data_IF_803490321693
#
_entry.id   IF_803490321693
#
_cell.length_a   1.000
_cell.length_b   1.000
_cell.length_c   1.000
_cell.angle_alpha   90.00
_cell.angle_beta   90.00
_cell.angle_gamma   90.00
#
_symmetry.space_group_name_H-M   'P 1'
#
loop_
_entity.id
_entity.type
_entity.pdbx_description
1 polymer ?
#
# COMPACT_ATOMS: atom_id res chain seq x y z
N UNK A 1 -0.67 -1.50 -6.52
CA UNK A 1 -1.96 -1.96 -6.80
C UNK A 1 -2.47 -3.18 -7.33
N UNK A 2 -2.72 -4.26 -7.06
CA UNK A 2 -2.73 -5.83 -7.39
C UNK A 2 -4.22 -5.85 -7.73
N UNK A 3 -4.89 -5.37 -9.29
CA UNK A 3 -5.85 -5.60 -9.92
C UNK A 3 -5.87 -7.32 -9.75
N UNK A 4 -6.89 -7.54 -8.64
CA UNK A 4 -7.81 -9.45 -8.59
C UNK A 4 -8.53 -9.65 -10.20
N UNK A 5 -8.25 -10.73 -11.22
CA UNK A 5 -9.59 -11.04 -11.65
C UNK A 5 -10.49 -11.49 -11.01
N UNK A 6 -11.82 -11.39 -11.16
CA UNK A 6 -12.84 -12.26 -10.42
C UNK A 6 -12.92 -13.54 -10.77
N UNK A 7 -13.26 -14.66 -9.55
CA UNK A 7 -12.89 -16.11 -9.83
C UNK A 7 -14.40 -15.95 -10.56
N UNK A 8 -15.75 -15.95 -10.29
CA UNK A 8 -16.92 -15.93 -10.91
C UNK A 8 -17.25 -15.53 -12.33
N UNK A 9 -16.24 -14.88 -12.73
CA UNK A 9 -16.60 -14.77 -14.06
C UNK A 9 -16.66 -15.68 -15.16
N UNK A 10 -17.28 -16.70 -15.64
CA UNK A 10 -17.15 -17.78 -16.25
C UNK A 10 -18.33 -17.79 -17.72
N UNK A 11 -17.92 -18.82 -18.48
CA UNK A 11 -19.00 -19.33 -19.17
C UNK A 11 -19.60 -18.71 -20.41
N UNK A 12 -20.44 -19.31 -20.85
CA UNK A 12 -21.41 -18.92 -21.78
C UNK A 12 -22.26 -18.00 -22.04
N UNK A 13 -22.83 -17.83 -20.69
CA UNK A 13 -23.86 -16.71 -20.33
C UNK A 13 -23.43 -15.44 -20.31
N UNK A 14 -21.93 -15.75 -19.17
CA UNK A 14 -21.42 -14.17 -19.25
C UNK A 14 -20.77 -13.66 -20.62
N UNK A 15 -20.48 -14.26 -21.93
CA UNK A 15 -19.67 -14.33 -22.60
C UNK A 15 -20.77 -13.42 -23.74
N UNK A 16 -21.77 -13.80 -23.81
CA UNK A 16 -23.30 -13.11 -24.35
C UNK A 16 -23.59 -12.11 -23.84
N UNK A 17 -23.72 -11.79 -22.74
CA UNK A 17 -23.81 -10.25 -22.12
C UNK A 17 -22.70 -9.23 -22.20
N UNK A 18 -21.63 -10.16 -22.50
CA UNK A 18 -20.20 -8.72 -22.45
C UNK A 18 -20.22 -8.36 -24.16
N UNK A 19 -20.57 -9.64 -25.02
CA UNK A 19 -20.45 -9.58 -26.36
C UNK A 19 -21.96 -8.41 -26.67
N UNK A 20 -22.91 -9.00 -26.51
CA UNK A 20 -24.06 -7.65 -26.37
C UNK A 20 -23.86 -6.37 -25.96
N UNK A 21 -22.77 -6.53 -25.04
CA UNK A 21 -22.79 -4.55 -24.60
C UNK A 21 -21.74 -4.25 -25.35
N UNK A 22 -20.40 -5.12 -26.01
CA UNK A 22 -19.56 -4.60 -26.91
C UNK A 22 -20.10 -4.24 -28.26
N UNK A 23 -20.86 -4.98 -28.66
CA UNK A 23 -21.53 -4.44 -30.27
C UNK A 23 -21.79 -5.70 -31.13
N UNK A 24 -22.01 -7.14 -29.93
CA UNK A 24 -23.52 -7.91 -30.57
C UNK A 24 -22.72 -8.88 -31.95
N UNK A 25 -21.79 -8.39 -32.44
CA UNK A 25 -21.26 -9.19 -33.49
C UNK A 25 -19.96 -9.77 -33.82
N UNK A 26 -19.88 -10.95 -33.92
CA UNK A 26 -18.83 -12.23 -33.94
C UNK A 26 -17.92 -11.61 -34.92
N UNK A 27 -18.27 -10.92 -35.79
CA UNK A 27 -16.77 -10.39 -36.67
C UNK A 27 -16.28 -8.92 -35.63
N UNK A 28 -16.83 -8.26 -34.85
CA UNK A 28 -16.47 -6.98 -34.17
C UNK A 28 -15.50 -7.80 -32.84
N UNK A 29 -15.95 -8.94 -32.30
CA UNK A 29 -15.79 -9.55 -30.97
C UNK A 29 -14.56 -10.17 -31.40
N UNK A 30 -14.54 -11.05 -32.87
CA UNK A 30 -13.27 -11.47 -33.24
C UNK A 30 -11.90 -10.72 -33.60
N UNK A 31 -12.05 -9.21 -34.12
CA UNK A 31 -11.16 -8.37 -33.80
C UNK A 31 -10.41 -8.49 -32.69
N UNK A 32 -11.21 -7.79 -31.31
CA UNK A 32 -11.23 -7.26 -30.18
C UNK A 32 -10.16 -8.51 -29.31
N UNK A 33 -10.64 -10.22 -29.64
CA UNK A 33 -10.46 -10.94 -28.80
C UNK A 33 -8.74 -11.72 -29.73
N UNK A 34 -8.26 -11.36 -30.67
CA UNK A 34 -7.49 -11.10 -32.23
C UNK A 34 -7.57 -13.03 -32.26
N UNK A 35 -8.54 -13.49 -32.67
CA UNK A 35 -9.24 -14.44 -32.65
C UNK A 35 -10.26 -14.82 -34.14
N UNK A 36 -10.05 -15.75 -34.71
CA UNK A 36 -10.88 -15.85 -36.14
C UNK A 36 -12.19 -16.17 -35.52
N UNK A 37 -12.99 -15.65 -36.56
CA UNK A 37 -14.86 -15.40 -36.34
C UNK A 37 -15.48 -16.64 -36.54
N UNK A 38 -14.98 -17.87 -36.37
CA UNK A 38 -15.36 -19.08 -37.22
C UNK A 38 -15.20 -19.33 -35.12
N UNK A 39 -14.38 -19.57 -34.89
CA UNK A 39 -13.95 -19.76 -33.27
C UNK A 39 -14.88 -19.06 -32.28
N UNK A 40 -15.00 -17.78 -32.37
CA UNK A 40 -16.29 -17.34 -31.72
C UNK A 40 -17.29 -17.58 -32.06
N UNK A 41 -17.86 -18.08 -33.17
CA UNK A 41 -19.39 -18.68 -33.68
C UNK A 41 -19.29 -20.27 -33.28
N UNK A 42 -18.01 -21.18 -33.20
CA UNK A 42 -18.06 -22.06 -32.65
C UNK A 42 -18.56 -22.45 -31.10
N UNK A 43 -17.91 -21.37 -30.10
CA UNK A 43 -18.03 -21.01 -28.79
C UNK A 43 -19.69 -20.52 -28.82
N UNK A 44 -20.22 -19.68 -29.59
CA UNK A 44 -21.69 -19.22 -29.60
C UNK A 44 -22.84 -20.72 -29.77
N UNK A 45 -22.39 -21.59 -30.29
CA UNK A 45 -22.78 -22.59 -30.87
C UNK A 45 -22.68 -23.98 -29.57
N UNK A 46 -21.94 -23.31 -28.68
CA UNK A 46 -21.51 -24.45 -27.52
C UNK A 46 -21.21 -25.75 -28.29
N UNK A 47 -20.81 -25.73 -29.19
CA UNK A 47 -19.78 -27.04 -29.68
C UNK A 47 -18.43 -26.65 -28.72
N UNK A 48 -17.79 -25.82 -28.83
CA UNK A 48 -16.33 -25.87 -27.67
C UNK A 48 -16.61 -25.63 -26.57
N UNK A 49 -16.41 -25.00 -25.15
CA UNK A 49 -16.56 -24.67 -24.08
C UNK A 49 -15.65 -23.08 -24.41
N UNK A 50 -15.84 -21.93 -23.74
CA UNK A 50 -15.58 -20.60 -23.79
C UNK A 50 -14.71 -20.55 -23.35
N UNK A 51 -13.12 -20.23 -23.40
CA UNK A 51 -11.72 -20.09 -22.71
C UNK A 51 -12.15 -18.96 -21.74
N UNK A 52 -11.91 -18.85 -20.30
CA UNK A 52 -12.04 -18.04 -19.53
C UNK A 52 -11.22 -16.42 -19.99
N UNK A 53 -9.80 -16.88 -20.34
CA UNK A 53 -9.55 -15.16 -20.83
C UNK A 53 -10.23 -14.57 -21.84
N UNK A 54 -11.03 -15.25 -22.76
CA UNK A 54 -12.05 -14.92 -23.72
C UNK A 54 -13.34 -14.40 -23.17
N UNK A 55 -13.66 -14.30 -22.12
CA UNK A 55 -14.85 -14.06 -21.24
C UNK A 55 -14.19 -13.10 -20.42
N UNK A 56 -13.14 -13.27 -19.70
CA UNK A 56 -11.84 -11.77 -18.73
C UNK A 56 -11.60 -10.91 -20.12
N UNK A 57 -11.48 -11.00 -20.52
CA UNK A 57 -10.86 -9.84 -21.60
C UNK A 57 -12.06 -8.84 -22.32
N UNK A 58 -13.38 -9.53 -22.40
CA UNK A 58 -14.49 -8.55 -22.84
C UNK A 58 -15.21 -8.36 -21.13
N UNK A 59 -14.69 -8.66 -20.74
CA UNK A 59 -14.89 -8.15 -18.80
C UNK A 59 -14.84 -6.89 -18.82
N UNK A 60 -13.12 -7.02 -19.18
CA UNK A 60 -12.51 -5.73 -18.66
C UNK A 60 -12.53 -4.79 -19.45
N UNK A 61 -13.07 -4.75 -21.18
CA UNK A 61 -13.24 -3.92 -21.97
C UNK A 61 -15.00 -3.15 -21.64
N UNK A 62 -15.52 -4.19 -21.34
CA UNK A 62 -17.22 -3.97 -20.53
C UNK A 62 -17.31 -2.64 -19.67
N UNK A 63 -18.62 -2.31 -19.48
CA UNK A 63 -18.53 -1.35 -18.40
C UNK A 63 -18.51 -1.83 -16.84
N UNK A 64 -18.99 -3.64 -17.07
CA UNK A 64 -18.50 -4.20 -15.47
C UNK A 64 -17.15 -3.95 -14.64
N UNK A 65 -16.15 -4.29 -16.07
CA UNK A 65 -15.08 -4.27 -15.60
C UNK A 65 -14.41 -2.36 -15.30
N UNK A 66 -14.74 -2.22 -16.42
CA UNK A 66 -14.45 -0.44 -15.61
C UNK A 66 -14.84 -0.20 -14.63
N UNK A 67 -16.61 -0.51 -14.18
CA UNK A 67 -16.51 -0.03 -12.79
C UNK A 67 -16.39 -0.81 -11.86
N UNK A 68 -15.95 -1.86 -11.74
CA UNK A 68 -15.02 -2.81 -10.48
C UNK A 68 -13.64 -1.97 -10.41
N UNK A 69 -13.11 -1.52 -11.28
CA UNK A 69 -11.58 -0.69 -11.07
C UNK A 69 -12.05 0.58 -10.41
N UNK A 70 -12.92 1.14 -11.35
CA UNK A 70 -13.31 2.21 -10.33
C UNK A 70 -13.56 2.30 -9.08
N UNK A 71 -14.62 1.46 -8.41
CA UNK A 71 -14.99 1.15 -7.08
C UNK A 71 -13.56 0.34 -6.62
N UNK A 72 -12.93 0.27 -7.04
CA UNK A 72 -11.56 -0.52 -5.99
C UNK A 72 -10.80 0.79 -5.81
N UNK A 73 -10.98 1.33 -6.60
CA UNK A 73 -10.05 2.68 -7.04
C UNK A 73 -10.28 3.89 -5.70
N UNK A 74 -11.62 4.00 -5.72
CA UNK A 74 -12.59 4.88 -5.09
C UNK A 74 -12.55 4.21 -3.31
N UNK A 75 -12.54 2.94 -3.25
CA UNK A 75 -12.19 1.98 -2.09
C UNK A 75 -11.05 2.00 -0.93
N UNK A 76 -9.99 2.18 -1.88
CA UNK A 76 -8.67 2.18 -1.48
C UNK A 76 -8.16 3.75 -1.14
N UNK A 77 -8.71 4.57 -1.91
CA UNK A 77 -8.53 5.60 -1.28
C UNK A 77 -9.18 5.96 0.32
N UNK A 78 -10.70 5.58 0.28
CA UNK A 78 -11.00 5.75 1.11
C UNK A 78 -10.70 5.46 2.34
N UNK A 79 -10.19 4.19 2.27
CA UNK A 79 -9.38 3.30 3.38
C UNK A 79 -8.07 4.06 3.89
N UNK A 80 -7.44 4.27 3.07
CA UNK A 80 -6.07 4.73 3.08
C UNK A 80 -6.65 6.41 3.94
N UNK A 81 -7.18 6.83 3.56
CA UNK A 81 -7.52 8.60 4.22
C UNK A 81 -8.11 8.49 5.51
N UNK A 82 -8.87 7.21 5.59
CA UNK A 82 -9.61 7.03 7.08
C UNK A 82 -8.36 6.24 7.96
N UNK A 83 -7.37 5.48 7.10
CA UNK A 83 -6.34 5.43 7.92
C UNK A 83 -5.37 6.12 8.50
N UNK A 84 -5.12 7.16 7.90
CA UNK A 84 -4.35 8.59 8.06
C UNK A 84 -5.19 8.85 8.78
N UNK A 85 -6.52 9.43 8.48
CA UNK A 85 -7.44 10.59 10.21
C UNK A 85 -7.24 9.65 11.58
N UNK A 86 -7.20 8.75 11.23
CA UNK A 86 -6.97 7.71 12.74
C UNK A 86 -5.72 8.19 13.39
N UNK A 87 -4.81 7.47 12.37
CA UNK A 87 -3.53 7.95 12.94
C UNK A 87 -3.13 9.09 13.59
N UNK A 88 -3.29 10.20 13.03
CA UNK A 88 -3.42 11.28 13.24
C UNK A 88 -4.02 11.67 14.32
N UNK A 89 -5.53 11.08 14.93
CA UNK A 89 -6.08 11.49 15.84
C UNK A 89 -5.44 10.95 17.07
N UNK A 90 -4.61 9.79 17.16
CA UNK A 90 -3.62 8.82 17.96
C UNK A 90 -2.94 9.70 18.05
N UNK A 91 -1.84 10.08 16.75
CA UNK A 91 -0.76 10.64 17.14
C UNK A 91 -0.77 12.17 18.48
N UNK A 92 -2.13 12.82 17.64
CA UNK A 92 -2.18 14.06 18.83
C UNK A 92 -2.70 13.47 20.29
N UNK A 93 -3.45 12.42 20.25
CA UNK A 93 -4.10 12.37 21.67
C UNK A 93 -2.79 11.92 22.13
N UNK A 94 -1.64 11.21 21.94
CA UNK A 94 -0.42 10.86 22.44
C UNK A 94 0.54 11.87 22.84
N UNK A 95 0.62 12.60 22.32
CA UNK A 95 1.07 14.12 22.04
C UNK A 95 0.41 15.16 23.01
N UNK A 96 -0.93 14.93 23.14
CA UNK A 96 -1.41 15.86 24.32
C UNK A 96 -1.21 14.84 26.12
N UNK A 97 -1.25 14.25 26.11
CA UNK A 97 -0.75 13.24 27.06
C UNK A 97 0.81 13.26 27.51
N UNK A 98 1.93 13.17 26.59
CA UNK A 98 3.09 13.68 26.86
C UNK A 98 3.18 15.05 27.29
N UNK A 99 2.58 15.96 26.78
CA UNK A 99 2.58 17.16 27.03
C UNK A 99 2.06 17.43 28.61
N UNK A 100 1.18 17.00 29.15
CA UNK A 100 0.64 17.11 30.19
C UNK A 100 1.02 16.55 31.36
N UNK A 101 2.17 15.20 30.88
CA UNK A 101 2.87 14.49 31.72
C UNK A 101 4.50 15.01 31.83
N UNK A 102 4.15 16.05 31.01
CA UNK A 102 5.76 17.08 30.85
C UNK A 102 4.94 18.27 31.95
N UNK A 103 4.08 19.13 31.70
CA UNK A 103 3.67 19.96 32.58
C UNK A 103 3.54 19.39 34.07
N UNK A 104 3.11 18.21 34.47
CA UNK A 104 3.32 17.40 35.60
C UNK A 104 4.38 17.41 36.34
N UNK A 105 5.82 16.86 35.37
CA UNK A 105 7.20 16.48 36.00
C UNK A 105 8.08 17.76 35.70
N UNK A 106 7.64 18.69 35.86
CA UNK A 106 8.72 19.91 35.85
C UNK A 106 9.87 20.01 37.14
N UNK A 107 11.03 19.33 36.47
CA UNK A 107 12.15 19.08 38.02
C UNK A 107 12.45 18.25 38.56
N UNK A 108 12.13 16.78 38.19
CA UNK A 108 12.65 15.62 38.87
C UNK A 108 13.90 15.10 37.79
N UNK A 109 15.13 14.57 38.64
CA UNK A 109 15.99 14.09 38.03
C UNK A 109 16.25 12.92 37.21
N UNK A 110 15.01 12.06 36.85
CA UNK A 110 14.71 11.11 36.24
C UNK A 110 13.68 11.87 34.95
N UNK A 111 13.93 13.03 34.59
CA UNK A 111 12.71 13.42 33.60
C UNK A 111 12.60 12.52 32.23
N UNK A 112 12.26 12.14 31.59
CA UNK A 112 12.24 11.18 30.11
C UNK A 112 12.67 12.73 29.59
N UNK A 113 13.57 12.04 29.00
CA UNK A 113 14.03 12.94 27.37
C UNK A 113 12.84 12.70 26.34
N UNK A 114 12.23 13.99 25.99
CA UNK A 114 11.39 13.62 25.43
C UNK A 114 12.00 14.39 24.06
N UNK A 115 12.60 14.13 23.09
CA UNK A 115 12.60 14.65 21.87
C UNK A 115 10.88 15.20 21.35
N UNK A 116 10.96 16.21 20.59
CA UNK A 116 10.27 16.68 20.11
C UNK A 116 9.27 16.13 19.15
N UNK A 117 8.23 15.21 19.23
CA UNK A 117 8.21 14.56 17.96
C UNK A 117 7.68 15.55 16.87
N UNK A 118 7.78 15.13 15.48
CA UNK A 118 7.80 15.96 14.71
C UNK A 118 6.15 16.69 14.12
N UNK A 119 6.02 17.62 13.65
CA UNK A 119 4.75 18.00 13.48
C UNK A 119 4.33 17.50 12.26
N UNK A 120 3.70 15.84 12.04
CA UNK A 120 2.99 15.49 10.51
C UNK A 120 1.91 16.30 9.93
N UNK A 121 1.83 17.82 10.74
CA UNK A 121 0.59 17.83 9.87
C UNK A 121 1.27 19.12 8.45
N UNK A 122 2.64 18.79 8.39
CA UNK A 122 3.27 19.00 7.18
C UNK A 122 2.66 18.27 6.16
N UNK A 123 1.63 18.94 5.74
CA UNK A 123 1.35 18.76 4.34
C UNK A 123 2.14 18.19 3.10
N UNK A 124 2.79 17.28 3.01
CA UNK A 124 3.65 17.09 1.72
C UNK A 124 2.49 17.21 0.78
N UNK A 125 2.92 18.40 -0.17
CA UNK A 125 2.08 19.14 -1.48
C UNK A 125 1.77 18.00 -2.30
N UNK A 126 -0.26 17.58 -2.49
CA UNK A 126 -0.11 16.22 -3.55
C UNK A 126 0.96 16.73 -4.85
N UNK A 127 2.10 15.54 -4.75
CA UNK A 127 2.78 15.35 -6.28
C UNK A 127 2.05 15.01 -7.36
N UNK A 128 0.56 14.35 -7.19
CA UNK A 128 -0.12 14.24 -8.03
C UNK A 128 -0.99 15.60 -9.66
N UNK A 129 0.20 16.55 -9.50
CA UNK A 129 -0.15 17.00 -10.44
C UNK A 129 0.46 16.57 -12.44
N UNK A 130 -0.70 16.48 -13.01
CA UNK A 130 -0.28 16.46 -14.82
C UNK A 130 1.20 16.53 -15.29
N UNK A 131 2.00 17.68 -14.76
CA UNK A 131 3.49 17.60 -14.85
C UNK A 131 4.63 16.89 -14.26
N UNK A 132 3.66 15.90 -13.54
CA UNK A 132 5.30 15.34 -12.23
C UNK A 132 5.66 14.40 -13.23
N UNK A 133 6.91 14.77 -13.87
CA UNK A 133 8.04 13.29 -14.71
C UNK A 133 7.67 12.33 -13.19
N UNK A 134 7.71 11.41 -13.96
CA UNK A 134 8.40 9.83 -12.70
C UNK A 134 9.62 10.35 -12.18
N UNK A 135 9.61 10.15 -10.68
CA UNK A 135 10.56 10.09 -10.08
C UNK A 135 11.59 8.76 -10.45
N UNK A 136 11.88 8.61 -11.79
CA UNK A 136 13.25 8.08 -11.99
C UNK A 136 14.49 8.78 -11.28
N UNK A 137 15.04 7.13 -10.47
CA UNK A 137 16.43 7.30 -9.69
C UNK A 137 15.99 7.69 -8.25
N UNK A 138 15.67 6.43 -7.17
CA UNK A 138 16.35 7.12 -5.72
C UNK A 138 17.91 6.78 -6.02
N UNK A 139 18.18 8.03 -5.63
CA UNK A 139 19.88 8.82 -5.12
C UNK A 139 20.20 7.45 -4.38
N UNK A 140 21.29 6.25 -4.68
CA UNK A 140 21.49 5.67 -3.57
C UNK A 140 22.00 6.61 -2.09
N UNK A 141 21.09 6.02 -1.19
CA UNK A 141 21.64 6.11 0.16
C UNK A 141 22.73 6.81 0.56
N UNK A 142 23.75 7.90 1.01
CA UNK A 142 24.98 7.66 1.30
C UNK A 142 25.25 6.48 1.78
N UNK A 143 26.27 5.65 1.99
CA UNK A 143 26.90 4.86 2.82
C UNK A 143 26.62 4.91 4.07
N UNK A 144 26.60 4.12 5.16
CA UNK A 144 26.49 4.63 6.39
C UNK A 144 27.67 4.97 6.93
N UNK A 145 28.04 6.26 7.41
CA UNK A 145 29.46 6.29 7.72
C UNK A 145 29.25 6.28 9.52
N UNK A 146 30.53 5.25 9.46
CA UNK A 146 30.34 5.07 10.79
C UNK A 146 30.40 5.89 11.64
N UNK A 147 29.12 5.52 12.50
CA UNK A 147 28.02 6.40 13.01
C UNK A 147 29.61 6.76 14.60
N UNK A 148 30.08 7.11 14.93
CA UNK A 148 31.05 7.49 16.63
C UNK A 148 29.84 6.95 17.09
N UNK A 149 30.18 6.00 18.09
CA UNK A 149 29.03 5.72 19.32
C UNK A 149 28.89 6.91 20.54
N UNK A 150 27.79 7.42 20.54
CA UNK A 150 27.29 8.21 20.77
C UNK A 150 28.10 8.66 22.04
N UNK A 151 28.25 9.62 22.42
CA UNK A 151 29.43 9.60 23.80
C UNK A 151 28.86 9.35 25.26
N UNK A 152 28.91 8.46 25.54
CA UNK A 152 28.47 7.42 26.96
C UNK A 152 28.47 7.87 27.96
N UNK A 153 27.43 8.24 28.88
CA UNK A 153 27.72 9.19 30.09
C UNK A 153 28.87 8.60 30.71
N UNK A 154 29.20 9.28 31.65
CA UNK A 154 30.14 8.75 32.88
C UNK A 154 30.38 7.53 33.92
N UNK A 155 28.55 7.77 33.41
CA UNK A 155 27.99 6.83 34.96
C UNK A 155 27.32 5.40 34.05
N UNK A 156 27.57 5.71 33.12
CA UNK A 156 27.01 4.52 31.97
C UNK A 156 28.63 3.32 32.15
N UNK A 157 29.34 4.38 31.29
CA UNK A 157 30.47 3.56 31.64
C UNK A 157 30.98 3.12 32.79
N UNK A 158 30.51 3.13 34.09
CA UNK A 158 30.99 3.04 35.74
C UNK A 158 29.85 1.78 35.74
N UNK A 159 28.82 1.78 35.01
CA UNK A 159 27.90 1.01 35.67
C UNK A 159 28.55 -0.54 34.87
N UNK A 160 28.80 -0.43 33.37
CA UNK A 160 29.45 -1.52 32.86
C UNK A 160 30.54 -2.11 33.24
N UNK A 161 31.55 -1.55 33.60
CA UNK A 161 32.61 -1.47 34.22
C UNK A 161 32.04 -2.82 35.68
N UNK A 162 31.50 -1.79 36.42
CA UNK A 162 30.82 -3.30 37.67
C UNK A 162 30.29 -4.34 37.12
N UNK A 163 29.59 -4.28 35.97
CA UNK A 163 28.51 -5.63 35.49
C UNK A 163 29.97 -6.43 35.07
N UNK A 164 30.65 -6.05 34.46
CA UNK A 164 31.84 -7.09 33.89
C UNK A 164 32.58 -7.32 34.79
N UNK A 165 33.65 -6.93 35.87
CA UNK A 165 33.88 -7.28 37.28
C UNK A 165 32.83 -8.23 37.99
N UNK A 166 31.50 -8.34 37.71
CA UNK A 166 30.73 -9.23 38.21
C UNK A 166 30.66 -10.16 37.64
N UNK A 167 30.71 -10.26 36.25
CA UNK A 167 30.72 -11.49 35.16
C UNK A 167 32.10 -12.15 35.58
N UNK A 168 33.20 -11.25 35.76
CA UNK A 168 34.36 -12.28 36.02
C UNK A 168 34.29 -12.61 37.04
N UNK A 169 34.10 -12.48 38.15
CA UNK A 169 33.77 -12.92 39.75
C UNK A 169 32.55 -14.24 39.33
N UNK A 170 31.52 -14.35 38.77
CA UNK A 170 30.92 -15.55 39.14
C UNK A 170 31.12 -16.65 37.67
N UNK A 171 32.69 -16.15 37.35
CA UNK A 171 33.57 -17.49 36.50
C UNK A 171 34.67 -18.03 36.91
N UNK A 172 35.01 -17.79 38.15
CA UNK A 172 35.71 -18.37 39.15
C UNK A 172 35.05 -18.90 40.06
#
# INVERSE_FOLDING_TARGET
MFFHAPQSVYGIDCFRMFMDEIGGDAVTVSRYLGVHENTVRRWLREATPVPREAVLALFWESKWGRSHIFTDQVNEIRLLYRQVCILQDQYQKAKDIVTGLRAMHAGSANEPLFEELPDLVRWQEPTFGTEAALPLSADPSPPLQDAQPAPVSTRAAQAMQALDRARAAAHR
#
